data_IF_965122544373
#
_entry.id   IF_965122544373
#
_cell.length_a   1.000
_cell.length_b   1.000
_cell.length_c   1.000
_cell.angle_alpha   90.00
_cell.angle_beta   90.00
_cell.angle_gamma   90.00
#
_symmetry.space_group_name_H-M   'P 1'
#
loop_
_entity.id
_entity.type
_entity.pdbx_description
1 polymer ?
#
# COMPACT_ATOMS: atom_id res chain seq x y z
N UNK A 1 14.55 8.12 1.89
CA UNK A 1 14.42 7.44 1.28
C UNK A 1 14.97 7.73 -0.31
N UNK A 2 16.33 6.79 -0.75
CA UNK A 2 16.83 7.23 -1.60
C UNK A 2 16.20 6.89 -3.00
N UNK A 3 16.80 7.41 -4.11
CA UNK A 3 16.38 7.49 -5.72
C UNK A 3 15.82 5.48 -6.03
N UNK A 4 17.35 5.21 -5.67
CA UNK A 4 17.45 3.97 -5.87
C UNK A 4 16.14 2.45 -5.62
N UNK A 5 15.51 2.88 -4.35
CA UNK A 5 14.89 2.35 -3.74
C UNK A 5 13.44 2.49 -4.47
N UNK A 6 13.15 3.90 -5.15
CA UNK A 6 12.15 3.82 -5.90
C UNK A 6 12.03 3.16 -7.43
N UNK A 7 13.05 2.77 -7.90
CA UNK A 7 13.21 2.07 -9.26
C UNK A 7 12.97 0.34 -8.58
N UNK A 8 13.23 0.16 -7.33
CA UNK A 8 13.04 -0.95 -7.18
C UNK A 8 12.09 -1.41 -6.83
N UNK A 9 11.09 -1.02 -6.32
CA UNK A 9 9.91 -0.60 -5.86
C UNK A 9 9.03 -0.99 -6.89
N UNK A 10 9.61 -0.15 -7.92
CA UNK A 10 8.49 -0.20 -9.59
C UNK A 10 8.39 -1.54 -10.52
N UNK A 11 9.65 -1.77 -9.89
CA UNK A 11 10.07 -2.91 -10.96
C UNK A 11 9.38 -4.32 -9.83
N UNK A 12 9.31 -4.28 -8.68
CA UNK A 12 8.53 -4.98 -8.36
C UNK A 12 6.60 -5.09 -8.41
N UNK A 13 6.57 -4.10 -8.34
CA UNK A 13 5.55 -4.06 -8.33
C UNK A 13 4.57 -4.00 -10.20
N UNK A 14 5.38 -4.61 -10.87
CA UNK A 14 5.67 -5.35 -12.37
C UNK A 14 5.65 -6.70 -12.35
N UNK A 15 6.20 -7.06 -10.96
CA UNK A 15 6.43 -8.62 -11.20
C UNK A 15 5.58 -9.35 -10.44
N UNK A 16 5.07 -8.25 -9.14
CA UNK A 16 4.01 -8.89 -7.79
C UNK A 16 2.54 -7.51 -7.78
N UNK A 17 1.50 -8.95 -7.43
CA UNK A 17 0.21 -7.54 -7.03
C UNK A 17 0.82 -6.94 -5.93
N UNK A 18 1.49 -7.22 -4.81
CA UNK A 18 1.53 -6.72 -3.63
C UNK A 18 3.10 -6.49 -3.31
N UNK A 19 3.56 -5.03 -2.90
CA UNK A 19 4.72 -4.92 -2.39
C UNK A 19 5.06 -4.44 -1.61
N UNK A 20 5.59 -4.75 -0.18
CA UNK A 20 5.48 -3.97 1.45
C UNK A 20 6.99 -3.06 0.91
N UNK A 21 6.83 -2.02 1.24
CA UNK A 21 7.65 -0.86 1.59
C UNK A 21 7.93 -0.62 3.12
N UNK A 22 9.06 -1.20 3.36
CA UNK A 22 9.43 -1.40 5.18
C UNK A 22 10.70 -0.36 5.51
N UNK A 23 10.23 -0.19 6.47
CA UNK A 23 11.25 0.74 7.33
C UNK A 23 10.84 1.44 8.73
N UNK A 24 11.88 2.28 9.24
CA UNK A 24 12.34 3.27 10.67
C UNK A 24 11.04 4.42 10.49
N UNK A 25 9.91 4.75 11.15
CA UNK A 25 9.26 5.78 11.26
C UNK A 25 10.07 7.22 10.68
N UNK A 26 9.81 8.15 9.73
CA UNK A 26 10.15 9.28 9.62
C UNK A 26 11.56 8.97 8.53
N UNK A 27 11.86 7.88 7.79
CA UNK A 27 12.74 7.47 6.88
C UNK A 27 12.27 8.00 5.52
N UNK A 28 11.14 8.32 5.17
CA UNK A 28 10.64 9.04 3.80
C UNK A 28 9.68 8.11 3.17
N UNK A 29 8.63 7.22 3.77
CA UNK A 29 8.48 5.82 2.82
C UNK A 29 7.05 6.69 2.15
N UNK A 30 6.13 7.55 2.97
CA UNK A 30 5.05 7.77 2.39
C UNK A 30 5.69 9.34 1.49
N UNK A 31 6.91 9.67 1.40
CA UNK A 31 7.29 10.69 0.13
C UNK A 31 7.28 9.94 -0.69
N UNK A 32 8.59 8.70 -0.66
CA UNK A 32 8.24 7.54 -1.84
C UNK A 32 7.12 7.01 -2.25
N UNK A 33 6.30 6.72 -1.96
CA UNK A 33 5.04 6.19 -2.13
C UNK A 33 4.27 7.38 -2.81
N UNK A 34 4.37 8.31 -2.17
CA UNK A 34 3.51 9.62 -2.91
C UNK A 34 4.49 9.87 -4.72
N UNK A 35 6.19 9.89 -4.57
CA UNK A 35 6.04 9.80 -5.73
C UNK A 35 6.22 8.95 -6.90
N UNK A 36 6.08 7.29 -6.14
CA UNK A 36 5.58 6.51 -6.88
C UNK A 36 3.88 6.94 -7.54
N UNK A 37 3.31 7.29 -7.10
CA UNK A 37 1.69 7.47 -7.13
C UNK A 37 1.62 9.03 -8.02
N UNK A 38 2.36 9.72 -8.57
CA UNK A 38 2.32 10.86 -9.28
C UNK A 38 2.50 9.96 -11.00
N UNK A 39 1.40 10.69 -11.68
CA UNK A 39 1.19 10.56 -12.69
C UNK A 39 0.68 9.17 -12.53
N UNK A 40 0.12 8.40 -12.03
CA UNK A 40 -0.77 7.39 -12.07
C UNK A 40 -2.31 7.36 -11.56
N UNK A 41 -2.94 6.31 -11.58
CA UNK A 41 -4.55 6.30 -11.08
C UNK A 41 -3.99 5.73 -10.04
N UNK A 42 -4.06 6.48 -8.96
CA UNK A 42 -3.57 5.91 -6.99
C UNK A 42 -5.22 6.37 -6.22
N UNK A 43 -4.91 5.30 -5.62
CA UNK A 43 -5.88 5.49 -4.49
C UNK A 43 -4.92 5.06 -2.90
N UNK A 44 -5.41 6.47 -2.37
CA UNK A 44 -4.13 5.95 -0.97
C UNK A 44 -5.27 6.14 0.10
N UNK A 45 -5.09 4.95 1.23
CA UNK A 45 -5.75 5.35 2.77
C UNK A 45 -4.31 5.35 3.68
N UNK A 46 -4.19 6.23 4.82
CA UNK A 46 -3.71 6.45 5.35
C UNK A 46 -4.40 6.13 6.86
N UNK A 47 -4.30 5.00 7.49
CA UNK A 47 -4.67 4.25 8.52
C UNK A 47 -4.44 4.67 9.93
N UNK A 48 -3.76 5.77 9.88
CA UNK A 48 -3.18 6.95 10.97
C UNK A 48 -4.46 7.99 10.82
N UNK A 49 -5.23 7.84 9.85
CA UNK A 49 -6.31 9.03 9.29
C UNK A 49 -7.40 8.39 9.71
N UNK A 50 -8.62 8.92 10.95
CA UNK A 50 -9.91 8.76 10.91
C UNK A 50 -10.66 8.45 9.82
N UNK A 51 -10.56 9.45 9.13
CA UNK A 51 -11.70 9.69 7.65
C UNK A 51 -10.99 8.06 6.73
N UNK A 52 -9.99 7.69 6.69
CA UNK A 52 -9.71 6.58 5.95
C UNK A 52 -9.65 5.50 6.27
N UNK A 53 -9.69 5.01 7.82
CA UNK A 53 -10.12 4.21 8.58
C UNK A 53 -11.73 3.92 8.40
N UNK A 54 -12.60 4.92 8.09
CA UNK A 54 -13.98 4.96 8.16
C UNK A 54 -14.01 4.43 6.63
N UNK A 55 -13.61 4.70 5.64
CA UNK A 55 -13.61 4.53 4.29
C UNK A 55 -13.49 3.30 4.58
N UNK A 56 -12.91 1.93 5.06
CA UNK A 56 -12.54 0.80 5.23
C UNK A 56 -13.22 0.35 6.58
N UNK A 57 -14.48 0.41 6.43
CA UNK A 57 -15.00 -0.56 7.64
C UNK A 57 -15.39 -1.69 6.73
N UNK A 58 -15.96 -1.32 5.72
CA UNK A 58 -15.94 -2.60 4.66
C UNK A 58 -14.96 -2.48 3.73
N UNK A 59 -13.86 -3.09 4.00
CA UNK A 59 -12.77 -3.28 2.94
C UNK A 59 -12.39 -3.49 1.65
N UNK A 60 -13.23 -5.05 2.21
CA UNK A 60 -13.08 -5.52 0.81
C UNK A 60 -14.17 -4.89 -0.82
N UNK A 61 -15.37 -4.25 -0.15
CA UNK A 61 -16.32 -3.55 -0.66
C UNK A 61 -15.55 -2.16 -1.49
N UNK A 62 -14.79 -1.62 -0.54
CA UNK A 62 -13.70 -0.66 -1.15
C UNK A 62 -13.01 -0.68 -1.89
N UNK A 63 -12.32 -1.65 -1.75
CA UNK A 63 -11.23 -2.44 -2.52
C UNK A 63 -10.96 -3.54 -3.64
N UNK A 64 -12.40 -4.08 -3.68
CA UNK A 64 -12.34 -5.02 -4.60
C UNK A 64 -12.61 -4.13 -5.98
N UNK A 65 -13.05 -3.17 -6.12
CA UNK A 65 -13.55 -2.78 -7.76
C UNK A 65 -11.94 -1.41 -8.07
N UNK A 66 -11.16 -1.03 -7.00
CA UNK A 66 -10.44 -0.24 -7.47
C UNK A 66 -9.53 -0.66 -8.22
N UNK A 67 -8.98 0.31 -8.91
CA UNK A 67 -8.14 -0.14 -10.16
C UNK A 67 -6.37 0.72 -10.54
N UNK A 68 -5.78 0.41 -10.72
CA UNK A 68 -4.18 1.16 -10.86
C UNK A 68 -3.44 1.24 -9.37
N UNK A 69 -2.96 1.98 -8.64
CA UNK A 69 -2.24 1.38 -7.66
C UNK A 69 -2.74 1.92 -6.22
N UNK A 70 -3.13 0.98 -5.39
CA UNK A 70 -3.58 1.62 -3.94
C UNK A 70 -2.75 0.95 -3.33
N UNK A 71 -2.40 2.64 -2.68
CA UNK A 71 -1.63 2.61 -1.26
C UNK A 71 -2.21 2.28 0.17
N UNK A 72 -1.56 1.50 0.96
CA UNK A 72 -2.05 1.55 2.26
C UNK A 72 -0.69 1.98 3.07
N UNK A 73 -0.98 2.55 3.73
CA UNK A 73 -0.36 3.49 4.60
C UNK A 73 -0.46 3.01 6.07
N UNK A 74 1.33 2.99 6.76
CA UNK A 74 1.05 2.87 8.08
C UNK A 74 0.33 1.65 8.18
N UNK A 75 0.12 0.25 7.47
CA UNK A 75 -0.23 -1.43 7.67
C UNK A 75 -0.77 -1.72 9.28
N UNK A 76 0.30 -1.51 10.04
CA UNK A 76 0.46 -1.86 11.57
C UNK A 76 -0.82 -1.43 12.19
N UNK A 77 -1.46 -0.41 12.13
CA UNK A 77 -3.14 -0.54 12.34
C UNK A 77 -3.98 -0.93 12.33
N UNK A 78 -3.97 -2.25 10.82
CA UNK A 78 -4.69 -2.74 10.53
C UNK A 78 -4.09 -3.85 10.04
N UNK A 79 -3.46 -4.79 10.31
CA UNK A 79 -2.25 -5.88 9.82
C UNK A 79 -3.61 -6.52 9.47
N UNK A 80 -4.83 -6.77 10.16
CA UNK A 80 -5.73 -8.15 8.97
C UNK A 80 -5.99 -7.74 7.63
N UNK A 81 -5.86 -6.51 7.12
CA UNK A 81 -5.91 -5.87 5.77
C UNK A 81 -4.85 -7.19 4.87
N UNK A 82 -3.59 -7.37 5.44
CA UNK A 82 -2.83 -8.09 4.79
C UNK A 82 -3.80 -9.05 4.24
N UNK A 83 -4.24 -10.12 4.63
CA UNK A 83 -5.26 -11.36 3.94
C UNK A 83 -6.15 -10.84 3.08
N UNK A 84 -6.83 -9.60 3.34
CA UNK A 84 -7.56 -9.43 2.51
C UNK A 84 -7.22 -9.08 1.17
N UNK A 85 -5.83 -8.63 1.27
CA UNK A 85 -4.95 -8.01 -0.13
C UNK A 85 -4.49 -8.88 -0.66
N UNK A 86 -4.21 -10.40 -0.09
CA UNK A 86 -4.14 -11.36 -0.37
C UNK A 86 -4.91 -12.27 -1.54
N UNK A 87 -5.93 -11.87 -0.70
CA UNK A 87 -7.08 -12.96 -1.27
C UNK A 87 -7.28 -11.46 -2.53
N UNK A 88 -7.34 -10.29 -2.62
CA UNK A 88 -7.80 -9.54 -3.63
C UNK A 88 -6.80 -9.77 -5.09
N UNK A 89 -5.77 -9.77 -4.85
CA UNK A 89 -4.39 -9.98 -5.08
C UNK A 89 -4.15 -11.53 -6.06
N UNK A 90 -4.50 -12.43 -5.80
CA UNK A 90 -4.96 -13.53 -6.52
C UNK A 90 -6.11 -13.99 -7.11
N UNK A 91 -6.73 -12.96 -7.32
CA UNK A 91 -8.11 -13.07 -8.23
C UNK A 91 -7.17 -12.89 -9.44
N UNK A 92 -7.74 -13.82 -10.72
CA UNK A 92 -7.29 -14.29 -12.10
C UNK A 92 -7.41 -12.50 -12.94
N UNK A 93 -7.99 -11.81 -12.29
CA UNK A 93 -8.13 -10.48 -12.76
C UNK A 93 -7.98 -8.85 -11.84
N UNK A 94 -7.19 -8.99 -11.19
CA UNK A 94 -7.37 -8.03 -10.36
C UNK A 94 -6.76 -6.54 -11.10
N UNK A 95 -7.19 -5.59 -11.19
CA UNK A 95 -7.00 -4.60 -11.97
C UNK A 95 -6.18 -3.65 -11.41
N UNK A 96 -5.54 -3.94 -10.03
CA UNK A 96 -4.89 -2.91 -8.73
C UNK A 96 -3.57 -3.93 -8.26
N UNK A 97 -2.46 -3.12 -7.95
CA UNK A 97 -1.18 -3.39 -7.63
C UNK A 97 -1.47 -2.42 -6.18
N UNK A 98 -1.06 -3.32 -5.07
CA UNK A 98 -0.93 -2.92 -3.61
C UNK A 98 0.63 -2.51 -2.96
N UNK A 99 0.81 -1.37 -2.78
CA UNK A 99 1.88 -0.47 -2.25
C UNK A 99 1.54 -0.75 -0.83
N UNK A 100 2.00 -1.40 0.25
CA UNK A 100 2.02 -1.52 1.71
C UNK A 100 2.87 -0.74 2.45
N UNK A 101 2.91 0.08 3.05
CA UNK A 101 3.83 0.93 3.46
C UNK A 101 3.87 0.39 4.94
N UNK A 102 4.89 0.34 6.05
CA UNK A 102 4.81 0.10 7.09
C UNK A 102 6.12 0.05 7.72
N UNK A 103 5.72 0.31 9.05
CA UNK A 103 6.90 0.77 10.38
C UNK A 103 7.79 -1.13 10.56
N UNK A 104 9.09 -0.82 10.27
CA UNK A 104 9.88 -2.36 9.95
C UNK A 104 9.88 -2.30 11.83
N UNK A 105 9.66 -1.67 12.89
CA UNK A 105 10.15 -1.75 14.09
C UNK A 105 9.40 -2.47 15.00
N UNK A 106 9.87 -3.87 15.61
CA UNK A 106 8.83 -4.65 16.11
C UNK A 106 8.76 -4.13 17.38
N UNK A 107 7.98 -2.71 17.94
CA UNK A 107 7.36 -2.15 18.56
C UNK A 107 8.83 -1.30 19.43
N UNK A 108 8.11 -0.41 20.19
CA UNK A 108 9.35 0.17 20.94
C UNK A 108 8.61 -0.22 22.56
#
# INVERSE_FOLDING_TARGET
MPRAAGREVLRLLTRGPVVALLGPRQCGKTTLARRIARGRVCHYFDLESPRDTARLEEPQHVLEPLRGLVVIDEIQHRPELLELLRVLADRPRMPARFLILGSASPYL
#
